data_IF_972304107883
#
_entry.id   IF_972304107883
#
_cell.length_a   1.000
_cell.length_b   1.000
_cell.length_c   1.000
_cell.angle_alpha   90.00
_cell.angle_beta   90.00
_cell.angle_gamma   90.00
#
_symmetry.space_group_name_H-M   'P 1'
#
loop_
_entity.id
_entity.type
_entity.pdbx_description
1 polymer ?
#
# COMPACT_ATOMS: atom_id res chain seq x y z
N UNK A 1 -8.70 -10.36 52.59
CA UNK A 1 -9.24 -9.57 52.01
C UNK A 1 -7.87 -8.11 51.74
N UNK A 2 -7.30 -7.88 51.15
CA UNK A 2 -7.69 -7.52 49.72
C UNK A 2 -6.50 -7.69 48.80
N UNK A 3 -6.27 -8.20 47.70
CA UNK A 3 -5.02 -8.23 46.57
C UNK A 3 -5.51 -7.90 45.60
N UNK A 4 -5.21 -6.88 44.74
CA UNK A 4 -5.10 -6.00 44.01
C UNK A 4 -5.38 -7.03 42.74
N UNK A 5 -6.39 -7.36 41.80
CA UNK A 5 -6.37 -7.79 40.61
C UNK A 5 -6.02 -6.75 39.28
N UNK A 6 -4.30 -6.51 39.01
CA UNK A 6 -3.92 -5.46 37.82
C UNK A 6 -3.89 -6.13 36.45
N UNK A 7 -5.19 -5.34 35.86
CA UNK A 7 -5.37 -5.65 34.62
C UNK A 7 -4.34 -5.71 33.91
N UNK A 8 -3.37 -6.41 33.18
CA UNK A 8 -2.66 -6.30 32.60
C UNK A 8 -2.73 -6.50 31.13
N UNK A 9 -3.07 -5.29 30.05
CA UNK A 9 -3.31 -5.44 29.18
C UNK A 9 -1.99 -6.20 27.87
N UNK A 10 -2.50 -7.35 27.74
CA UNK A 10 -2.12 -8.43 26.91
C UNK A 10 -1.42 -7.77 25.53
N UNK A 11 -0.36 -7.59 25.17
CA UNK A 11 0.88 -7.51 24.17
C UNK A 11 0.55 -8.58 23.21
N UNK A 12 0.13 -8.69 21.62
CA UNK A 12 -0.12 -10.01 21.25
C UNK A 12 1.05 -10.39 20.63
N UNK A 13 2.30 -9.98 21.21
CA UNK A 13 3.56 -10.74 21.14
C UNK A 13 3.88 -12.30 22.19
N UNK A 14 2.96 -12.37 22.88
CA UNK A 14 2.83 -13.59 24.34
C UNK A 14 2.43 -14.70 23.77
N UNK A 15 2.10 -15.13 22.44
CA UNK A 15 1.10 -16.25 22.55
C UNK A 15 1.83 -17.39 22.38
N UNK A 16 2.90 -17.86 22.60
CA UNK A 16 3.28 -19.24 22.59
C UNK A 16 4.34 -19.80 23.36
N UNK A 17 3.90 -21.09 24.17
CA UNK A 17 4.65 -21.48 25.26
C UNK A 17 6.06 -21.90 24.76
N UNK A 18 6.92 -21.92 25.60
CA UNK A 18 8.24 -22.60 25.30
C UNK A 18 8.21 -24.10 24.92
N UNK A 19 7.61 -24.90 25.16
CA UNK A 19 7.04 -25.93 24.29
C UNK A 19 6.79 -26.41 23.34
N UNK A 20 5.94 -25.34 23.06
CA UNK A 20 5.36 -25.11 21.52
C UNK A 20 6.10 -24.42 20.34
N UNK A 21 7.20 -23.83 21.02
CA UNK A 21 8.45 -23.25 20.21
C UNK A 21 9.33 -24.44 19.41
N UNK A 22 9.49 -25.56 20.72
CA UNK A 22 10.66 -26.48 20.54
C UNK A 22 10.00 -27.49 19.81
N UNK A 23 8.58 -27.95 19.89
CA UNK A 23 8.31 -29.25 18.81
C UNK A 23 7.83 -28.34 17.57
N UNK A 24 7.25 -27.20 17.49
CA UNK A 24 7.82 -26.31 15.83
C UNK A 24 8.91 -26.68 15.48
N UNK A 25 10.11 -26.48 16.30
CA UNK A 25 11.41 -26.42 15.59
C UNK A 25 11.51 -27.92 15.38
N UNK A 26 11.30 -29.40 16.72
CA UNK A 26 11.71 -30.18 15.56
C UNK A 26 11.05 -30.93 14.72
N UNK A 27 9.91 -30.48 14.39
CA UNK A 27 8.84 -30.93 13.61
C UNK A 27 9.46 -30.26 11.90
N UNK A 28 10.73 -29.24 11.31
CA UNK A 28 11.10 -28.71 11.09
C UNK A 28 10.12 -27.25 10.46
N UNK A 29 8.56 -27.09 10.99
CA UNK A 29 7.81 -26.14 10.89
C UNK A 29 8.57 -24.65 11.01
N UNK A 30 9.04 -23.92 9.97
CA UNK A 30 9.19 -22.33 9.97
C UNK A 30 7.85 -21.64 11.17
N UNK A 31 8.28 -20.88 12.35
CA UNK A 31 7.78 -20.15 12.85
C UNK A 31 7.22 -18.41 11.82
N UNK A 32 5.73 -18.87 11.20
CA UNK A 32 5.18 -17.75 10.64
C UNK A 32 5.34 -16.47 11.83
N UNK A 33 6.33 -15.65 11.49
CA UNK A 33 6.57 -14.54 12.03
C UNK A 33 5.76 -13.30 11.46
N UNK A 34 4.41 -12.40 11.84
CA UNK A 34 3.95 -11.73 11.01
C UNK A 34 5.02 -10.62 10.57
N UNK A 35 5.34 -10.96 9.06
CA UNK A 35 6.07 -9.47 8.29
C UNK A 35 6.33 -8.37 9.31
N UNK A 36 7.19 -7.87 10.05
CA UNK A 36 7.45 -6.43 10.46
C UNK A 36 7.18 -5.49 9.33
N UNK A 37 6.14 -4.98 9.59
CA UNK A 37 6.34 -3.57 8.58
C UNK A 37 7.47 -2.70 9.29
N UNK A 38 8.36 -2.77 8.33
CA UNK A 38 9.36 -2.19 8.44
C UNK A 38 9.12 -0.92 8.86
N UNK A 39 9.79 0.35 9.63
CA UNK A 39 10.03 1.66 10.11
C UNK A 39 9.36 2.36 8.55
N UNK A 40 7.73 2.78 9.19
CA UNK A 40 7.26 4.08 8.78
C UNK A 40 7.89 4.93 7.60
N UNK A 41 9.06 4.83 7.09
CA UNK A 41 9.44 6.11 5.37
C UNK A 41 8.02 5.63 4.88
N UNK A 42 6.86 6.81 5.17
CA UNK A 42 5.40 6.76 4.45
C UNK A 42 5.38 6.28 3.23
N UNK A 43 4.18 4.90 3.46
CA UNK A 43 4.78 3.86 2.72
C UNK A 43 3.77 4.25 0.82
N UNK A 44 4.70 4.02 0.33
CA UNK A 44 4.41 4.84 -0.95
C UNK A 44 4.12 3.98 -1.80
N UNK A 45 2.85 3.55 -2.51
CA UNK A 45 2.20 2.90 -3.25
C UNK A 45 2.17 3.18 -4.58
N UNK A 46 2.84 2.54 -5.22
CA UNK A 46 2.92 2.66 -6.64
C UNK A 46 2.27 1.97 -7.42
N UNK A 47 1.55 2.59 -8.73
CA UNK A 47 0.60 1.78 -9.35
C UNK A 47 0.81 1.65 -11.16
N UNK A 48 1.19 0.80 -12.08
CA UNK A 48 0.75 1.03 -13.49
C UNK A 48 -0.16 1.25 -14.10
N UNK A 49 -0.26 2.36 -14.83
CA UNK A 49 -2.35 1.90 -15.77
C UNK A 49 -1.60 2.04 -17.09
N UNK A 50 -1.31 1.30 -18.00
CA UNK A 50 -0.54 1.39 -19.20
C UNK A 50 0.96 1.86 -19.22
N UNK A 51 0.84 3.33 -19.88
CA UNK A 51 2.42 3.52 -19.71
C UNK A 51 2.39 4.74 -18.66
N UNK A 52 1.70 4.71 -17.91
CA UNK A 52 1.51 5.64 -16.54
C UNK A 52 1.95 5.36 -15.20
N UNK A 53 2.85 5.86 -14.54
CA UNK A 53 2.91 5.19 -13.17
C UNK A 53 1.95 6.44 -12.38
N UNK A 54 1.55 5.64 -11.26
CA UNK A 54 0.46 6.63 -10.16
C UNK A 54 1.37 6.42 -8.49
N UNK A 55 1.41 7.31 -8.20
CA UNK A 55 2.44 7.14 -6.72
C UNK A 55 1.27 7.76 -5.74
N UNK A 56 0.96 7.17 -4.83
CA UNK A 56 -0.07 7.39 -3.86
C UNK A 56 0.59 7.12 -2.36
N UNK A 57 0.05 7.70 -1.24
CA UNK A 57 0.45 7.55 0.27
C UNK A 57 -0.16 6.43 0.47
N UNK A 58 -1.38 5.88 0.48
CA UNK A 58 -2.06 5.27 0.54
C UNK A 58 -2.78 4.17 -0.32
N UNK A 59 -2.67 2.60 -0.17
CA UNK A 59 -3.14 1.89 -1.03
C UNK A 59 -4.84 2.47 -1.62
N UNK A 60 -4.80 1.61 -3.15
CA UNK A 60 -5.55 2.25 -3.75
C UNK A 60 -7.10 1.60 -3.71
N UNK A 61 -8.26 2.33 -3.34
CA UNK A 61 -9.37 2.18 -2.82
C UNK A 61 -9.81 0.81 -3.65
N UNK A 62 -10.93 -0.28 -3.39
CA UNK A 62 -11.46 -0.98 -3.84
C UNK A 62 -12.66 -0.74 -5.06
N UNK A 63 -12.73 0.36 -4.79
CA UNK A 63 -14.10 1.54 -5.40
C UNK A 63 -12.81 2.71 -5.60
N UNK A 64 -12.60 2.78 -7.11
CA UNK A 64 -11.86 3.32 -7.88
C UNK A 64 -12.21 4.15 -8.21
N UNK A 65 -12.32 5.68 -7.55
CA UNK A 65 -12.55 7.19 -7.98
C UNK A 65 -12.54 7.19 -9.33
N UNK A 66 -14.09 7.62 -10.27
CA UNK A 66 -14.37 7.94 -11.47
C UNK A 66 -13.34 8.38 -12.32
N UNK A 67 -12.59 9.41 -12.09
CA UNK A 67 -11.34 9.57 -13.09
C UNK A 67 -10.19 8.79 -13.47
N UNK A 68 -10.11 7.89 -12.12
CA UNK A 68 -9.31 7.05 -12.38
C UNK A 68 -9.86 5.53 -13.45
N UNK A 69 -10.92 5.70 -13.37
CA UNK A 69 -11.83 4.85 -14.30
C UNK A 69 -11.88 5.29 -15.60
N UNK A 70 -11.90 6.98 -15.62
CA UNK A 70 -12.49 7.19 -17.35
C UNK A 70 -10.61 7.13 -18.19
N UNK A 71 -9.38 7.32 -17.22
CA UNK A 71 -8.05 6.96 -17.49
C UNK A 71 -7.83 5.32 -17.57
N UNK A 72 -8.11 4.53 -17.19
CA UNK A 72 -8.19 3.01 -17.46
C UNK A 72 -8.88 3.11 -18.85
N UNK A 73 -10.17 3.35 -19.16
CA UNK A 73 -10.80 3.21 -19.98
C UNK A 73 -9.97 3.42 -21.45
N UNK A 74 -9.25 5.05 -21.33
CA UNK A 74 -8.85 5.51 -22.20
C UNK A 74 -7.39 4.47 -22.34
N UNK A 75 -6.79 4.39 -21.82
CA UNK A 75 -5.49 3.46 -21.76
C UNK A 75 -5.55 2.25 -21.86
N UNK A 76 -7.33 1.62 -22.07
CA UNK A 76 -7.32 -0.14 -22.14
C UNK A 76 -6.87 -0.86 -20.87
N UNK A 77 -6.54 -0.34 -19.95
CA UNK A 77 -5.62 -1.04 -18.42
C UNK A 77 -6.04 -0.38 -17.43
N UNK A 78 -5.80 -1.52 -16.68
CA UNK A 78 -6.01 -1.47 -15.22
C UNK A 78 -4.82 -1.00 -14.25
N UNK A 79 -5.46 -0.77 -13.17
CA UNK A 79 -3.91 -0.29 -12.33
C UNK A 79 -3.56 -1.92 -11.27
N UNK A 80 -1.98 -1.50 -11.46
CA UNK A 80 -1.33 -2.88 -11.40
C UNK A 80 -0.07 -2.32 -9.97
N UNK A 81 -0.39 -3.04 -9.37
CA UNK A 81 0.74 -2.42 -7.81
C UNK A 81 2.31 -2.69 -8.11
N UNK A 82 3.08 -1.69 -8.70
CA UNK A 82 4.25 -2.21 -8.49
C UNK A 82 5.48 -1.96 -7.67
N UNK A 83 6.55 -2.59 -7.40
CA UNK A 83 7.25 -2.42 -6.47
C UNK A 83 8.77 -1.13 -6.86
N UNK A 84 8.35 -1.17 -8.53
CA UNK A 84 9.45 -0.57 -8.85
C UNK A 84 9.39 0.74 -9.56
N UNK A 85 10.03 1.90 -9.43
CA UNK A 85 9.78 3.04 -10.11
C UNK A 85 10.22 2.87 -11.84
N UNK A 86 9.55 3.76 -12.21
CA UNK A 86 9.83 4.03 -13.89
C UNK A 86 11.21 4.45 -13.93
N UNK A 87 11.70 3.87 -15.25
CA UNK A 87 12.95 4.60 -15.48
C UNK A 87 12.94 5.80 -15.89
N UNK A 88 11.56 6.14 -16.58
CA UNK A 88 11.70 7.74 -17.30
C UNK A 88 10.53 8.77 -16.11
N UNK A 89 11.54 9.51 -15.55
CA UNK A 89 10.14 10.35 -14.64
C UNK A 89 9.06 11.16 -15.30
N UNK A 90 8.98 11.04 -16.59
CA UNK A 90 7.85 11.72 -17.39
C UNK A 90 6.61 11.43 -17.02
N UNK A 91 6.20 10.01 -17.17
CA UNK A 91 5.70 9.18 -16.44
C UNK A 91 4.99 9.07 -15.58
N UNK A 92 6.05 9.22 -14.31
CA UNK A 92 5.57 9.36 -13.27
C UNK A 92 4.81 10.24 -12.64
N UNK A 93 3.48 10.57 -12.30
CA UNK A 93 2.00 11.39 -11.80
C UNK A 93 2.37 10.80 -10.20
N UNK A 94 2.90 11.71 -9.69
CA UNK A 94 2.47 11.53 -8.19
C UNK A 94 1.25 12.44 -7.47
N UNK A 95 0.75 11.58 -6.81
CA UNK A 95 -1.06 11.85 -5.91
C UNK A 95 -0.58 11.94 -4.95
N UNK A 96 1.16 12.20 -4.32
CA UNK A 96 1.15 12.34 -2.99
C UNK A 96 0.44 13.73 -2.36
N UNK A 97 0.70 14.69 -3.04
CA UNK A 97 0.13 16.18 -2.64
C UNK A 97 -1.45 16.38 -2.75
N UNK A 98 -2.40 14.86 -3.49
CA UNK A 98 -3.76 15.33 -3.16
C UNK A 98 -4.15 14.79 -1.70
N UNK A 99 -5.00 16.36 -1.86
CA UNK A 99 -5.93 15.38 -0.55
C UNK A 99 -6.93 15.31 -0.66
N UNK A 100 -6.65 13.67 -1.00
CA UNK A 100 -7.96 12.48 -0.97
C UNK A 100 -8.04 12.09 -2.36
N UNK A 101 -8.72 11.37 -2.68
CA UNK A 101 -8.25 10.22 -4.09
C UNK A 101 -9.04 11.67 -5.27
N UNK A 102 -9.46 12.47 -5.01
CA UNK A 102 -10.27 13.12 -6.18
C UNK A 102 -9.03 14.70 -6.59
N UNK A 103 -8.61 14.30 -7.63
CA UNK A 103 -7.92 15.57 -8.45
C UNK A 103 -8.99 16.75 -8.57
N UNK A 104 -7.82 18.25 -8.03
CA UNK A 104 -8.66 19.31 -8.52
C UNK A 104 -8.34 18.80 -10.07
N UNK A 105 -8.83 20.03 -10.25
CA UNK A 105 -9.55 20.63 -11.85
C UNK A 105 -7.40 20.87 -12.66
N UNK A 106 -6.63 21.94 -11.90
CA UNK A 106 -5.84 21.81 -12.51
C UNK A 106 -4.79 20.32 -12.67
N UNK A 107 -4.29 19.31 -11.48
CA UNK A 107 -4.03 18.26 -11.97
C UNK A 107 -4.80 17.62 -12.60
N UNK A 108 -6.11 17.11 -13.05
CA UNK A 108 -6.99 16.74 -14.29
C UNK A 108 -6.33 16.99 -15.02
N UNK A 109 -6.11 18.56 -15.64
CA UNK A 109 -5.46 18.96 -16.92
C UNK A 109 -4.33 18.66 -17.40
N UNK A 110 -3.28 18.33 -16.28
CA UNK A 110 -2.56 18.30 -16.25
C UNK A 110 -1.73 16.60 -16.89
N UNK A 111 -2.55 15.85 -16.33
CA UNK A 111 -2.71 14.19 -16.08
C UNK A 111 -3.25 14.20 -17.97
N UNK A 112 -4.01 14.71 -18.36
CA UNK A 112 -5.07 14.48 -19.86
C UNK A 112 -3.93 15.01 -20.61
N UNK A 113 -3.37 16.15 -20.40
CA UNK A 113 -1.82 17.05 -21.35
C UNK A 113 -0.30 16.07 -21.62
N UNK A 114 -0.44 14.95 -20.28
CA UNK A 114 0.53 13.62 -20.13
C UNK A 114 0.19 12.63 -20.99
N UNK A 115 -0.94 12.68 -21.37
CA UNK A 115 -2.17 11.19 -21.80
C UNK A 115 -2.01 11.89 -23.24
N UNK A 116 -2.30 13.33 -23.77
CA UNK A 116 -1.90 12.78 -25.17
C UNK A 116 -0.87 13.36 -25.97
N UNK A 117 0.21 13.24 -25.66
CA UNK A 117 1.40 13.53 -25.51
C UNK A 117 2.39 12.17 -25.88
N UNK A 118 1.64 10.89 -25.75
CA UNK A 118 2.05 9.69 -26.08
C UNK A 118 1.42 9.17 -27.21
#
# INVERSE_FOLDING_TARGET
>A
MTDSNQTQSVSPAALWRVSQREALQALGIPLWQARQQGAESAAQYLYRVGPLWLQYHQPLPVCKPQWLVDVCYYLDSQPVQVSTLPQDPRYLFSLADWHGLQPSIVQKRELWRLLSQQ
#
